data_IF_263882626338
#
_entry.id   IF_263882626338
#
_cell.length_a   1.000
_cell.length_b   1.000
_cell.length_c   1.000
_cell.angle_alpha   90.00
_cell.angle_beta   90.00
_cell.angle_gamma   90.00
#
_symmetry.space_group_name_H-M   'P 1'
#
loop_
_entity.id
_entity.type
_entity.pdbx_description
1 polymer ?
#
# COMPACT_ATOMS: atom_id res chain seq x y z
N UNK A 1 -39.32 -32.92 12.33
CA UNK A 1 -38.02 -32.65 11.83
C UNK A 1 -37.61 -33.39 13.18
N UNK A 2 -36.53 -34.43 12.78
CA UNK A 2 -36.04 -34.98 14.49
C UNK A 2 -35.06 -33.80 14.71
N UNK A 3 -34.77 -33.92 16.25
CA UNK A 3 -33.60 -32.79 16.56
C UNK A 3 -32.52 -33.37 15.33
N UNK A 4 -31.71 -34.51 15.51
CA UNK A 4 -30.98 -35.20 14.56
C UNK A 4 -30.69 -34.64 13.39
N UNK A 5 -31.99 -34.28 12.48
CA UNK A 5 -32.53 -33.51 11.07
C UNK A 5 -32.20 -31.88 11.20
N UNK A 6 -32.76 -31.53 11.73
CA UNK A 6 -32.11 -29.86 12.51
C UNK A 6 -30.29 -29.44 12.94
N UNK A 7 -30.56 -30.83 13.37
CA UNK A 7 -28.84 -30.86 13.71
C UNK A 7 -27.70 -30.36 13.09
N UNK A 8 -27.76 -31.41 11.67
CA UNK A 8 -27.43 -31.35 10.52
C UNK A 8 -27.42 -30.18 9.61
N UNK A 9 -29.08 -29.51 9.41
CA UNK A 9 -29.10 -28.57 8.28
C UNK A 9 -28.15 -27.88 9.60
N UNK A 10 -28.49 -27.33 10.62
CA UNK A 10 -27.59 -25.85 11.81
C UNK A 10 -26.20 -25.99 10.73
N UNK A 11 -25.80 -26.94 10.94
CA UNK A 11 -24.26 -27.60 10.96
C UNK A 11 -24.19 -27.02 9.57
N UNK A 12 -24.11 -27.84 8.36
CA UNK A 12 -24.49 -27.08 7.23
C UNK A 12 -24.72 -26.00 6.95
N UNK A 13 -25.36 -24.93 7.11
CA UNK A 13 -25.07 -23.26 7.48
C UNK A 13 -24.30 -22.63 8.25
N UNK A 14 -24.04 -23.57 9.31
CA UNK A 14 -22.74 -22.56 9.85
C UNK A 14 -21.24 -22.95 9.39
N UNK A 15 -20.98 -23.75 8.44
CA UNK A 15 -20.32 -24.19 7.40
C UNK A 15 -19.92 -22.87 6.60
N UNK A 16 -21.28 -23.43 5.95
CA UNK A 16 -21.30 -22.56 4.44
C UNK A 16 -20.68 -20.52 4.92
N UNK A 17 -21.47 -20.42 5.91
CA UNK A 17 -21.34 -19.08 6.55
C UNK A 17 -19.92 -18.68 6.86
N UNK A 18 -19.50 -19.21 7.90
CA UNK A 18 -17.68 -19.60 8.09
C UNK A 18 -16.87 -19.54 6.72
N UNK A 19 -17.00 -20.35 5.82
CA UNK A 19 -16.57 -19.79 4.48
C UNK A 19 -16.39 -19.52 3.75
N UNK A 20 -18.17 -18.58 3.58
CA UNK A 20 -17.84 -17.32 2.52
C UNK A 20 -17.43 -15.92 3.55
N UNK A 21 -17.00 -16.28 4.97
CA UNK A 21 -16.55 -14.42 6.01
C UNK A 21 -15.02 -14.98 5.60
N UNK A 22 -14.35 -16.13 5.50
CA UNK A 22 -12.87 -16.30 5.37
C UNK A 22 -12.71 -16.00 3.65
N UNK A 23 -13.67 -16.10 2.54
CA UNK A 23 -13.48 -15.60 1.36
C UNK A 23 -13.76 -14.65 1.42
N UNK A 24 -14.42 -14.02 2.16
CA UNK A 24 -14.27 -12.38 2.37
C UNK A 24 -12.98 -11.77 2.55
N UNK A 25 -12.58 -12.48 3.25
CA UNK A 25 -11.01 -11.77 4.40
C UNK A 25 -9.73 -12.35 3.50
N UNK A 26 -9.85 -12.85 2.36
CA UNK A 26 -8.74 -13.21 1.75
C UNK A 26 -7.78 -13.15 1.43
N UNK A 27 -7.53 -11.25 1.94
CA UNK A 27 -6.96 -10.52 1.62
C UNK A 27 -6.03 -9.53 2.32
N UNK A 28 -5.60 -9.13 3.23
CA UNK A 28 -5.67 -7.52 4.67
C UNK A 28 -4.95 -6.35 3.61
N UNK A 29 -4.06 -7.06 2.47
CA UNK A 29 -4.09 -6.43 1.20
C UNK A 29 -3.79 -6.72 0.11
N UNK A 30 -4.70 -6.22 -1.11
CA UNK A 30 -5.55 -7.08 -2.32
C UNK A 30 -3.97 -6.71 -3.37
N UNK A 31 -3.50 -8.51 -3.88
CA UNK A 31 -2.53 -8.21 -4.34
C UNK A 31 -2.00 -7.20 -5.81
N UNK A 32 -3.35 -6.95 -5.72
CA UNK A 32 -3.42 -5.71 -7.34
C UNK A 32 -2.80 -4.40 -6.71
N UNK A 33 -2.66 -4.33 -5.18
CA UNK A 33 -1.91 -3.14 -4.53
C UNK A 33 -0.48 -3.59 -4.57
N UNK A 34 -0.10 -4.59 -4.12
CA UNK A 34 1.71 -5.28 -4.26
C UNK A 34 1.98 -5.02 -5.95
N UNK A 35 1.16 -5.46 -7.11
CA UNK A 35 1.67 -4.43 -8.42
C UNK A 35 1.62 -3.14 -8.75
N UNK A 36 1.49 -2.26 -8.00
CA UNK A 36 0.80 -0.66 -7.78
C UNK A 36 2.47 -0.08 -7.76
N UNK A 37 3.28 -0.56 -7.34
CA UNK A 37 4.83 -0.31 -8.04
C UNK A 37 5.36 -0.47 -8.57
N UNK A 38 5.47 -2.13 -9.62
CA UNK A 38 5.54 -2.29 -10.59
C UNK A 38 5.01 -1.54 -12.19
N UNK A 39 3.40 -2.05 -11.89
CA UNK A 39 2.79 -1.24 -12.98
C UNK A 39 1.83 -0.43 -12.87
N UNK A 40 1.88 0.42 -11.53
CA UNK A 40 0.77 1.31 -11.47
C UNK A 40 1.56 2.88 -11.79
N UNK A 41 0.25 3.31 -12.65
CA UNK A 41 0.28 4.94 -12.86
C UNK A 41 1.37 5.79 -12.13
N UNK A 42 1.76 5.51 -11.12
CA UNK A 42 2.50 5.67 -10.40
C UNK A 42 4.14 6.39 -10.76
N UNK A 43 4.57 4.96 -11.78
CA UNK A 43 5.91 5.17 -11.90
C UNK A 43 6.00 6.54 -13.45
N UNK A 44 4.62 6.20 -14.63
CA UNK A 44 4.55 6.83 -15.35
C UNK A 44 4.83 7.97 -15.11
N UNK A 45 3.61 8.46 -14.25
CA UNK A 45 3.23 9.65 -13.63
C UNK A 45 4.44 10.53 -12.52
N UNK A 46 5.07 9.77 -12.44
CA UNK A 46 6.47 10.40 -11.44
C UNK A 46 7.72 10.65 -12.45
N UNK A 47 7.59 10.04 -13.55
CA UNK A 47 8.70 10.30 -15.09
C UNK A 47 8.40 11.55 -15.40
N UNK A 48 7.15 11.10 -15.93
CA UNK A 48 6.10 12.85 -16.61
C UNK A 48 6.33 14.14 -15.91
N UNK A 49 6.28 14.20 -14.31
CA UNK A 49 6.53 15.17 -13.23
C UNK A 49 7.70 15.77 -12.96
N UNK A 50 9.04 14.75 -13.59
CA UNK A 50 9.90 14.98 -13.02
C UNK A 50 10.75 16.23 -14.00
N UNK A 51 9.93 16.25 -15.60
CA UNK A 51 10.54 17.48 -15.97
C UNK A 51 9.89 18.25 -16.35
N UNK A 52 9.13 18.41 -14.96
CA UNK A 52 8.69 20.22 -14.61
C UNK A 52 8.29 20.30 -13.21
N UNK A 53 9.69 20.88 -12.52
CA UNK A 53 9.98 20.86 -11.18
C UNK A 53 8.53 21.71 -10.35
N UNK A 54 8.21 22.83 -10.95
CA UNK A 54 6.83 23.03 -10.29
C UNK A 54 5.60 22.42 -10.54
N UNK A 55 5.50 21.82 -11.58
CA UNK A 55 4.29 20.61 -10.68
C UNK A 55 4.59 19.65 -10.18
N UNK A 56 6.05 18.91 -9.90
CA UNK A 56 6.12 18.40 -9.37
C UNK A 56 6.05 18.57 -7.76
N UNK A 57 6.82 19.87 -7.64
CA UNK A 57 6.34 20.06 -6.19
C UNK A 57 4.92 20.51 -5.69
N UNK A 58 4.50 20.94 -6.70
CA UNK A 58 2.87 20.79 -6.41
C UNK A 58 2.10 19.92 -6.33
N UNK A 59 2.52 18.81 -6.87
CA UNK A 59 1.99 17.53 -6.69
C UNK A 59 2.13 16.75 -5.61
N UNK A 60 3.45 16.66 -5.62
CA UNK A 60 4.13 15.82 -4.89
C UNK A 60 4.39 16.57 -3.01
N UNK A 61 4.37 17.95 -3.28
CA UNK A 61 4.71 19.54 -2.21
C UNK A 61 5.90 18.79 -1.75
N UNK A 62 6.95 18.03 -2.33
CA UNK A 62 8.46 18.16 -1.99
C UNK A 62 9.01 17.95 -2.96
N UNK A 63 10.91 18.92 -2.76
CA UNK A 63 11.47 18.62 -4.16
C UNK A 63 11.94 17.25 -4.44
N UNK A 64 12.23 17.49 -5.65
CA UNK A 64 12.51 15.76 -6.21
C UNK A 64 14.30 15.68 -5.62
N UNK A 65 14.56 16.12 -5.03
CA UNK A 65 16.24 15.92 -4.38
C UNK A 65 15.69 15.21 -2.30
N UNK A 66 14.43 15.76 -2.14
CA UNK A 66 13.83 15.06 -1.04
C UNK A 66 13.51 13.67 -0.96
N UNK A 67 12.31 13.59 -2.36
CA UNK A 67 11.96 12.36 -2.79
C UNK A 67 12.84 11.76 -3.34
N UNK A 68 14.11 11.60 -4.01
CA UNK A 68 15.14 11.07 -3.80
C UNK A 68 15.71 10.33 -3.10
N UNK A 69 16.19 11.23 -2.16
CA UNK A 69 16.61 10.95 -0.44
C UNK A 69 15.91 9.94 0.44
N UNK A 70 14.29 10.45 0.33
CA UNK A 70 13.94 9.32 1.18
C UNK A 70 13.29 7.84 0.21
N UNK A 71 13.25 7.81 -1.34
CA UNK A 71 13.52 6.55 -2.06
C UNK A 71 14.86 5.68 -1.50
N UNK A 72 15.70 6.39 -1.53
CA UNK A 72 16.87 6.14 -1.46
C UNK A 72 17.37 5.49 0.38
N UNK A 73 16.91 6.22 1.02
CA UNK A 73 17.35 5.83 2.56
C UNK A 73 16.05 5.19 3.01
N UNK A 74 15.02 5.12 2.72
CA UNK A 74 13.84 4.44 3.29
C UNK A 74 14.09 2.88 2.88
N UNK A 75 14.78 2.64 1.86
CA UNK A 75 15.67 1.03 1.20
C UNK A 75 16.71 0.77 2.13
N UNK A 76 17.27 1.15 3.45
CA UNK A 76 18.19 1.30 4.00
C UNK A 76 17.16 1.18 5.26
N UNK A 77 16.89 0.35 5.83
CA UNK A 77 16.18 -0.47 6.98
C UNK A 77 17.42 -0.18 7.86
N UNK A 78 17.33 0.91 9.17
CA UNK A 78 17.85 0.88 10.67
C UNK A 78 19.17 1.56 10.68
N UNK A 79 19.54 2.46 10.94
CA UNK A 79 20.56 2.57 12.42
C UNK A 79 21.01 3.99 11.70
N UNK A 80 20.66 5.20 11.59
CA UNK A 80 21.85 6.60 11.70
C UNK A 80 20.76 7.80 11.81
N UNK A 81 20.53 8.61 12.63
CA UNK A 81 19.46 9.76 12.01
C UNK A 81 21.02 10.51 11.61
N UNK A 82 20.95 10.90 10.32
CA UNK A 82 21.23 12.11 9.63
C UNK A 82 20.63 13.12 9.75
N UNK A 83 21.59 14.55 10.00
CA UNK A 83 21.09 15.58 10.34
C UNK A 83 20.69 16.22 8.61
N UNK A 84 19.16 16.63 9.04
CA UNK A 84 19.18 17.63 7.49
C UNK A 84 19.82 19.05 6.92
N UNK A 85 19.80 19.35 5.61
CA UNK A 85 20.60 20.14 5.96
C UNK A 85 20.38 21.37 6.47
N UNK A 86 20.90 22.30 6.59
CA UNK A 86 20.40 23.59 7.53
C UNK A 86 19.75 24.48 6.31
N UNK A 87 18.21 24.91 6.14
CA UNK A 87 17.81 25.69 5.35
C UNK A 87 18.14 27.20 5.28
N UNK A 88 19.21 27.18 6.10
CA UNK A 88 20.20 28.79 6.34
C UNK A 88 20.71 29.00 5.84
N UNK A 89 21.00 28.64 3.72
CA UNK A 89 22.14 29.13 3.12
C UNK A 89 21.74 29.53 1.89
N UNK A 90 20.37 29.87 1.37
CA UNK A 90 19.82 30.48 0.36
C UNK A 90 19.82 32.01 0.88
#
# INVERSE_FOLDING_TARGET
MDVDEALVVMYYYLRRKREKTAKKRKYWVHPILKERFSLGTFQNLTTELRSDEIKFFTYFRMSITTFIYIRTNGMRGSGERVIGPDIRQM
#
